data_IF_952476493836
#
_entry.id   IF_952476493836
#
_cell.length_a   1.000
_cell.length_b   1.000
_cell.length_c   1.000
_cell.angle_alpha   90.00
_cell.angle_beta   90.00
_cell.angle_gamma   90.00
#
_symmetry.space_group_name_H-M   'P 1'
#
loop_
_entity.id
_entity.type
_entity.pdbx_description
1 polymer ?
#
# COMPACT_ATOMS: atom_id res chain seq x y z
N UNK A 1 1.16 14.22 -32.12
CA UNK A 1 1.49 13.92 -30.92
C UNK A 1 2.16 14.83 -30.16
N UNK A 2 1.33 15.85 -29.18
CA UNK A 2 1.97 16.84 -28.71
C UNK A 2 3.38 17.12 -28.40
N UNK A 3 4.36 17.88 -28.14
CA UNK A 3 5.39 17.91 -27.69
C UNK A 3 5.67 17.75 -26.31
N UNK A 4 4.71 17.93 -25.44
CA UNK A 4 4.43 17.40 -24.13
C UNK A 4 3.96 16.05 -23.84
N UNK A 5 3.72 15.23 -24.58
CA UNK A 5 2.70 14.06 -24.17
C UNK A 5 4.58 13.38 -24.90
N UNK A 6 5.63 13.55 -25.64
CA UNK A 6 6.51 13.01 -26.16
C UNK A 6 8.04 13.19 -24.55
N UNK A 7 7.62 14.21 -23.98
CA UNK A 7 8.27 14.58 -22.64
C UNK A 7 7.89 13.61 -22.02
N UNK A 8 6.76 13.76 -21.81
CA UNK A 8 5.61 12.67 -20.73
C UNK A 8 6.45 10.96 -20.42
N UNK A 9 6.50 10.50 -21.67
CA UNK A 9 6.50 9.10 -22.01
C UNK A 9 8.21 8.54 -22.00
N UNK A 10 9.13 10.15 -22.04
CA UNK A 10 10.11 9.85 -21.94
C UNK A 10 10.78 9.34 -20.47
N UNK A 11 10.10 10.60 -19.91
CA UNK A 11 10.14 10.71 -18.23
C UNK A 11 9.72 9.08 -17.68
N UNK A 12 8.87 8.79 -18.00
CA UNK A 12 7.64 7.53 -17.50
C UNK A 12 8.43 6.39 -17.59
N UNK A 13 9.27 6.39 -19.05
CA UNK A 13 10.13 5.40 -19.69
C UNK A 13 11.22 5.38 -18.65
N UNK A 14 11.98 6.12 -18.17
CA UNK A 14 13.04 6.17 -17.54
C UNK A 14 13.19 5.81 -16.16
N UNK A 15 11.78 6.67 -15.32
CA UNK A 15 11.39 6.30 -13.67
C UNK A 15 10.18 5.18 -13.57
N UNK A 16 9.65 4.85 -14.69
CA UNK A 16 8.78 3.61 -14.17
C UNK A 16 8.50 2.07 -15.73
N UNK A 17 9.69 1.89 -15.83
CA UNK A 17 10.32 1.34 -17.04
C UNK A 17 10.03 0.27 -16.34
N UNK A 18 9.69 -1.56 -16.50
CA UNK A 18 10.02 -2.57 -16.41
C UNK A 18 11.46 -3.06 -15.42
N UNK A 19 12.20 -2.36 -16.76
CA UNK A 19 13.73 -2.40 -16.25
C UNK A 19 14.05 -1.51 -14.83
N UNK A 20 13.86 -0.26 -14.79
CA UNK A 20 13.86 0.07 -13.40
C UNK A 20 12.87 0.02 -12.34
N UNK A 21 12.01 -0.93 -12.58
CA UNK A 21 11.16 -1.81 -11.60
C UNK A 21 12.12 -2.48 -10.87
N UNK A 22 12.65 -3.87 -12.09
CA UNK A 22 13.33 -5.20 -11.52
C UNK A 22 14.67 -4.15 -11.01
N UNK A 23 15.28 -3.28 -11.26
CA UNK A 23 16.64 -2.89 -10.42
C UNK A 23 16.24 -2.15 -9.36
N UNK A 24 15.13 -1.35 -9.11
CA UNK A 24 14.50 -0.96 -7.58
C UNK A 24 14.05 -1.92 -6.46
N UNK A 25 13.26 -2.87 -7.11
CA UNK A 25 13.47 -4.11 -6.65
C UNK A 25 14.40 -4.75 -5.96
N UNK A 26 15.52 -5.16 -6.69
CA UNK A 26 16.99 -6.04 -6.06
C UNK A 26 17.44 -5.18 -5.19
N UNK A 27 17.75 -3.24 -5.18
CA UNK A 27 18.64 -2.75 -4.44
C UNK A 27 17.39 -2.62 -3.17
N UNK A 28 16.29 -2.98 -3.32
CA UNK A 28 15.71 -2.42 -1.84
C UNK A 28 15.56 -3.89 -0.69
N UNK A 29 15.22 -4.97 -1.90
CA UNK A 29 15.63 -6.11 -1.38
C UNK A 29 16.75 -6.51 -0.24
N UNK A 30 18.44 -5.93 -1.52
CA UNK A 30 19.45 -5.75 -1.14
C UNK A 30 19.65 -5.47 -0.02
N UNK A 31 19.27 -3.88 0.38
CA UNK A 31 19.16 -2.86 1.57
C UNK A 31 18.20 -3.30 2.75
N UNK A 32 16.95 -3.87 2.89
CA UNK A 32 15.94 -4.61 3.25
C UNK A 32 16.50 -5.89 4.09
N UNK A 33 17.36 -6.54 3.53
CA UNK A 33 17.89 -8.15 4.44
C UNK A 33 19.54 -7.31 4.65
N UNK A 34 19.97 -6.35 4.58
CA UNK A 34 21.02 -5.91 5.11
C UNK A 34 21.12 -5.06 6.02
N UNK A 35 19.28 -4.20 6.44
CA UNK A 35 19.04 -3.77 7.40
C UNK A 35 18.89 -4.67 8.86
N UNK A 36 17.99 -5.71 8.43
CA UNK A 36 17.70 -6.75 9.08
C UNK A 36 18.53 -6.84 10.34
N UNK A 37 20.21 -7.30 9.43
CA UNK A 37 21.45 -7.88 9.83
C UNK A 37 21.61 -6.62 11.10
N UNK A 38 21.75 -5.60 10.29
CA UNK A 38 22.24 -4.82 11.09
C UNK A 38 21.02 -4.05 12.69
N UNK A 39 19.77 -4.76 12.25
CA UNK A 39 18.69 -4.54 13.49
C UNK A 39 19.62 -5.37 14.27
N UNK A 40 19.10 -7.00 14.02
CA UNK A 40 19.70 -8.17 14.56
C UNK A 40 21.14 -7.93 15.76
N UNK A 41 21.86 -7.62 14.78
CA UNK A 41 23.50 -7.14 15.31
C UNK A 41 23.22 -6.00 17.10
N UNK A 42 22.08 -4.97 16.19
CA UNK A 42 22.42 -3.58 17.33
C UNK A 42 21.78 -4.24 18.54
N UNK A 43 20.68 -5.34 18.22
CA UNK A 43 20.04 -6.33 19.47
C UNK A 43 20.99 -6.88 20.54
N UNK A 44 21.63 -7.50 19.68
CA UNK A 44 22.60 -8.49 20.51
C UNK A 44 23.67 -7.64 21.35
N UNK A 45 24.22 -6.57 20.45
CA UNK A 45 25.13 -5.64 21.44
C UNK A 45 24.71 -5.02 22.56
N UNK A 46 23.43 -4.35 22.35
CA UNK A 46 22.30 -3.96 23.80
C UNK A 46 22.37 -5.00 24.64
N UNK A 47 22.33 -6.39 24.24
CA UNK A 47 22.05 -7.62 25.27
C UNK A 47 22.90 -8.02 26.09
N UNK A 48 24.37 -8.01 25.23
CA UNK A 48 25.41 -8.23 25.85
C UNK A 48 26.37 -7.11 26.42
N UNK A 49 25.36 -5.97 26.55
CA UNK A 49 25.97 -4.48 27.15
C UNK A 49 27.40 -3.86 26.89
N UNK A 50 27.66 -4.24 25.76
CA UNK A 50 28.64 -3.83 24.81
C UNK A 50 28.11 -2.20 24.27
N UNK A 51 26.81 -1.74 24.36
CA UNK A 51 26.56 -0.50 24.23
C UNK A 51 25.46 -0.01 24.94
N UNK A 52 25.64 1.03 25.54
CA UNK A 52 24.81 2.25 26.43
C UNK A 52 23.77 2.71 25.31
N UNK A 53 22.65 2.63 25.59
CA UNK A 53 21.64 3.47 24.42
C UNK A 53 20.52 3.64 25.52
N UNK A 54 20.21 4.54 25.60
CA UNK A 54 19.18 5.23 26.37
C UNK A 54 18.08 5.27 26.22
N UNK A 55 17.56 4.45 24.90
CA UNK A 55 16.49 3.81 23.68
C UNK A 55 16.08 3.10 24.34
N UNK A 56 14.52 3.20 25.49
CA UNK A 56 13.66 2.20 25.39
C UNK A 56 12.62 2.00 24.30
N UNK A 57 12.96 1.60 23.33
CA UNK A 57 12.02 0.87 22.39
C UNK A 57 11.74 -0.53 22.10
N UNK A 58 10.84 -0.67 22.33
CA UNK A 58 10.09 -2.00 22.25
C UNK A 58 10.98 -2.82 20.92
N UNK A 59 11.09 -2.33 19.49
CA UNK A 59 11.84 -2.86 18.55
C UNK A 59 13.18 -3.60 18.93
N UNK A 60 13.98 -3.25 20.25
CA UNK A 60 15.04 -3.46 20.30
C UNK A 60 14.98 -4.35 21.55
N UNK A 61 14.39 -4.78 22.05
CA UNK A 61 13.74 -5.67 23.04
C UNK A 61 14.24 -7.05 22.62
N UNK A 62 13.45 -7.46 21.50
CA UNK A 62 13.27 -8.99 21.09
C UNK A 62 13.90 -9.35 19.87
N UNK A 63 14.67 -10.22 19.97
CA UNK A 63 15.29 -10.80 18.48
C UNK A 63 14.15 -10.59 17.02
N UNK A 64 13.09 -10.94 17.48
CA UNK A 64 11.60 -11.14 16.29
C UNK A 64 10.99 -9.38 16.12
N UNK A 65 11.62 -8.57 16.69
CA UNK A 65 11.54 -7.08 16.52
C UNK A 65 12.45 -6.71 15.04
N UNK A 66 13.45 -7.45 14.56
CA UNK A 66 13.90 -7.10 13.83
C UNK A 66 13.28 -7.52 12.62
N UNK A 67 12.86 -8.53 12.17
CA UNK A 67 11.87 -8.73 11.18
C UNK A 67 11.00 -7.30 11.01
N UNK A 68 10.66 -6.39 11.65
CA UNK A 68 10.06 -5.40 11.58
C UNK A 68 10.97 -4.31 10.36
N UNK A 69 12.29 -3.96 10.33
CA UNK A 69 12.57 -3.38 9.83
C UNK A 69 12.56 -3.67 7.81
N UNK A 70 13.11 -4.59 7.99
CA UNK A 70 13.16 -4.98 6.48
C UNK A 70 11.76 -4.86 5.15
N UNK A 71 10.85 -5.61 6.40
CA UNK A 71 8.89 -4.87 6.11
C UNK A 71 8.83 -3.33 5.82
N UNK A 72 9.28 -2.46 6.65
CA UNK A 72 9.62 -1.10 6.47
C UNK A 72 10.10 -0.78 5.36
N UNK A 73 11.56 -0.76 4.27
CA UNK A 73 11.69 -1.07 3.09
C UNK A 73 11.42 -1.82 2.24
N UNK A 74 10.59 -2.56 1.84
CA UNK A 74 9.70 -3.27 1.54
C UNK A 74 8.67 -2.09 1.19
N UNK A 75 8.25 -2.15 2.17
CA UNK A 75 6.50 -0.91 2.23
C UNK A 75 7.12 0.31 1.44
N UNK A 76 8.31 0.65 1.32
CA UNK A 76 8.82 1.69 0.16
C UNK A 76 8.92 1.48 -1.43
N UNK A 77 9.30 0.40 -1.40
CA UNK A 77 8.81 -0.60 -3.18
C UNK A 77 7.46 -0.64 -3.04
N UNK A 78 6.96 -1.12 -2.46
CA UNK A 78 5.73 -0.92 -2.82
C UNK A 78 4.71 0.33 -2.94
N UNK A 79 5.17 1.41 -2.43
CA UNK A 79 4.89 2.85 -2.92
C UNK A 79 4.97 3.15 -4.29
N UNK A 80 6.80 2.94 -4.20
CA UNK A 80 6.85 2.70 -5.68
C UNK A 80 6.01 1.99 -7.24
N UNK A 81 6.26 0.62 -6.13
CA UNK A 81 4.87 -0.14 -7.41
C UNK A 81 3.03 0.53 -7.58
N UNK A 82 2.94 0.95 -6.31
CA UNK A 82 1.36 1.64 -7.03
C UNK A 82 1.58 2.85 -8.43
N UNK A 83 2.56 3.81 -7.68
CA UNK A 83 2.59 4.38 -8.86
C UNK A 83 3.15 4.12 -10.07
N UNK A 84 3.31 2.92 -10.55
CA UNK A 84 4.08 2.12 -11.61
C UNK A 84 2.85 1.04 -12.04
N UNK A 85 2.14 0.84 -11.31
CA UNK A 85 0.75 0.46 -11.91
C UNK A 85 -0.63 1.43 -11.83
N UNK A 86 -0.43 2.59 -11.48
CA UNK A 86 -1.29 3.52 -11.98
C UNK A 86 -1.66 3.33 -13.20
N UNK A 87 -0.57 3.71 -14.13
CA UNK A 87 -1.48 3.73 -15.38
C UNK A 87 -2.03 2.83 -16.17
N UNK A 88 -2.27 1.82 -15.58
CA UNK A 88 -2.01 0.06 -15.95
C UNK A 88 -4.43 0.35 -16.03
N UNK A 89 -4.94 -0.75 -16.12
CA UNK A 89 -6.11 -0.85 -15.29
C UNK A 89 -6.42 -0.61 -14.46
N UNK A 90 -7.75 -0.33 -14.00
CA UNK A 90 -8.36 0.21 -12.67
C UNK A 90 -8.42 -0.86 -12.00
N UNK A 91 -8.40 -2.50 -12.59
CA UNK A 91 -9.17 -3.67 -11.58
C UNK A 91 -7.31 -4.18 -11.34
N UNK A 92 -6.75 -3.57 -11.78
CA UNK A 92 -5.13 -3.95 -12.03
C UNK A 92 -4.37 -3.18 -10.51
N UNK A 93 -4.46 -1.83 -10.84
CA UNK A 93 -4.50 -1.11 -9.89
C UNK A 93 -4.83 -1.55 -8.32
N UNK A 94 -5.98 -1.58 -7.95
CA UNK A 94 -7.01 -2.03 -6.99
C UNK A 94 -6.28 -3.33 -6.49
N UNK A 95 -6.20 -3.97 -7.37
CA UNK A 95 -5.34 -5.01 -6.86
C UNK A 95 -4.23 -5.42 -6.07
N UNK A 96 -3.38 -4.22 -6.51
CA UNK A 96 -1.94 -4.21 -6.15
C UNK A 96 -2.19 -2.82 -4.73
N UNK A 97 -3.05 -2.40 -4.52
CA UNK A 97 -3.59 -1.77 -3.80
C UNK A 97 -3.90 -2.78 -2.23
N UNK A 98 -4.50 -3.70 -2.71
CA UNK A 98 -4.77 -5.16 -1.59
C UNK A 98 -3.92 -5.95 -1.49
N UNK A 99 -2.69 -5.95 -2.21
CA UNK A 99 -1.67 -6.92 -2.12
C UNK A 99 -0.79 -6.09 -0.78
N UNK A 100 -0.72 -4.74 -1.33
CA UNK A 100 0.16 -4.07 -0.51
C UNK A 100 -0.40 -3.71 0.84
N UNK A 101 -1.67 -3.68 1.25
CA UNK A 101 -2.71 -3.33 2.21
C UNK A 101 -2.02 -4.85 2.97
N UNK A 102 -2.36 -5.77 2.37
CA UNK A 102 -1.71 -7.38 3.07
C UNK A 102 -0.42 -7.10 3.77
N UNK A 103 0.39 -6.89 2.64
CA UNK A 103 2.24 -6.62 3.98
C UNK A 103 2.13 -5.82 4.42
N UNK A 104 1.23 -4.72 4.47
CA UNK A 104 1.21 -3.83 6.25
C UNK A 104 0.72 -4.38 7.14
N UNK A 105 -0.22 -5.04 6.97
CA UNK A 105 -1.22 -6.33 8.18
C UNK A 105 0.36 -7.10 8.44
N UNK A 106 0.93 -8.02 7.76
CA UNK A 106 2.10 -8.75 7.83
C UNK A 106 3.20 -7.99 8.51
N UNK A 107 3.50 -7.25 8.29
CA UNK A 107 4.47 -6.30 8.98
C UNK A 107 4.02 -5.68 10.82
N UNK A 108 2.75 -5.67 10.23
CA UNK A 108 2.08 -5.67 12.12
C UNK A 108 2.29 -6.73 12.85
N UNK A 109 2.04 -7.98 12.14
CA UNK A 109 1.69 -9.26 12.82
C UNK A 109 3.31 -9.58 13.20
N UNK A 110 4.46 -9.19 12.83
CA UNK A 110 5.67 -9.38 13.21
C UNK A 110 6.02 -8.71 14.24
N UNK A 111 5.70 -7.46 14.66
CA UNK A 111 5.79 -6.58 15.63
C UNK A 111 5.08 -6.74 16.32
N UNK A 112 3.36 -7.12 16.33
CA UNK A 112 2.70 -7.82 17.95
C UNK A 112 3.41 -9.28 17.85
N UNK A 113 3.77 -9.74 17.14
CA UNK A 113 4.15 -11.06 17.80
C UNK A 113 5.38 -11.16 18.29
N UNK A 114 5.93 -9.81 18.25
CA UNK A 114 7.82 -10.02 18.99
C UNK A 114 7.20 -8.95 20.45
N UNK A 115 6.32 -8.97 21.07
CA UNK A 115 5.23 -7.91 22.09
C UNK A 115 4.72 -9.32 22.75
N UNK A 116 3.96 -10.61 22.36
CA UNK A 116 3.55 -11.63 22.63
C UNK A 116 4.43 -12.23 24.40
N UNK A 117 3.18 -12.03 24.69
CA UNK A 117 3.68 -12.68 26.00
C UNK A 117 3.25 -14.59 26.11
N UNK A 118 3.80 -15.21 26.05
CA UNK A 118 2.84 -17.17 25.87
C UNK A 118 2.54 -16.79 27.44
N UNK A 119 1.01 -16.64 27.67
CA UNK A 119 1.20 -16.87 28.73
C UNK A 119 -0.52 -17.99 28.50
N UNK A 120 -0.80 -19.18 30.26
CA UNK A 120 -2.11 -19.10 29.67
C UNK A 120 -3.66 -18.50 29.20
N UNK A 121 -3.52 -17.29 29.87
CA UNK A 121 -4.30 -16.07 29.72
C UNK A 121 -4.64 -15.44 28.60
N UNK A 122 -4.10 -16.15 27.31
CA UNK A 122 -3.85 -15.63 26.04
C UNK A 122 -5.24 -14.80 25.53
N UNK A 123 -6.32 -15.22 25.71
CA UNK A 123 -7.88 -14.87 25.41
C UNK A 123 -8.07 -13.54 26.17
N UNK A 124 -7.21 -13.52 27.55
CA UNK A 124 -7.91 -12.05 28.36
C UNK A 124 -6.65 -10.96 28.40
N UNK A 125 -5.49 -11.34 27.51
CA UNK A 125 -4.80 -10.08 27.21
C UNK A 125 -5.13 -9.57 25.81
N UNK A 126 -5.16 -8.47 25.97
CA UNK A 126 -6.11 -7.62 24.54
C UNK A 126 -4.63 -7.64 23.52
N UNK A 127 -3.45 -7.50 23.51
CA UNK A 127 -2.68 -7.49 22.68
C UNK A 127 -2.49 -9.10 21.97
N UNK A 128 -2.81 -9.90 22.62
CA UNK A 128 -2.59 -11.35 22.09
C UNK A 128 -4.04 -11.88 21.65
N UNK A 129 -5.46 -11.42 21.54
CA UNK A 129 -6.51 -11.22 21.45
C UNK A 129 -6.16 -10.83 19.83
N UNK A 130 -5.54 -9.53 20.10
CA UNK A 130 -5.36 -8.62 18.91
C UNK A 130 -4.81 -9.42 17.49
N UNK A 131 -3.55 -10.08 17.75
CA UNK A 131 -2.56 -10.96 17.46
C UNK A 131 -3.60 -12.18 16.51
N UNK A 132 -4.21 -12.64 17.28
CA UNK A 132 -5.22 -13.71 16.74
C UNK A 132 -6.18 -13.39 15.48
N UNK A 133 -6.61 -12.18 15.93
CA UNK A 133 -7.64 -11.42 14.88
C UNK A 133 -7.30 -11.05 14.17
N UNK A 134 -5.76 -10.48 14.34
CA UNK A 134 -5.02 -10.11 12.47
C UNK A 134 -4.75 -11.15 11.93
N UNK A 135 -4.39 -11.99 12.69
CA UNK A 135 -3.65 -13.22 11.77
C UNK A 135 -4.76 -14.33 10.89
N UNK A 136 -5.90 -13.94 11.83
CA UNK A 136 -7.02 -15.28 11.03
C UNK A 136 -7.11 -14.01 9.76
N UNK A 137 -7.74 -12.83 9.76
CA UNK A 137 -7.83 -11.57 8.94
C UNK A 137 -7.06 -11.58 8.18
N UNK A 138 -5.67 -12.04 8.01
CA UNK A 138 -4.92 -11.67 6.69
C UNK A 138 -5.00 -13.21 6.25
N UNK A 139 -5.19 -14.10 6.80
CA UNK A 139 -5.40 -15.60 5.69
C UNK A 139 -6.77 -15.33 4.98
N UNK A 140 -8.19 -14.66 5.53
CA UNK A 140 -8.86 -14.37 4.87
C UNK A 140 -8.56 -12.96 3.97
N UNK A 141 -7.54 -12.32 3.74
CA UNK A 141 -7.57 -11.23 2.99
C UNK A 141 -6.57 -11.60 1.98
N UNK A 142 -5.94 -12.88 2.01
CA UNK A 142 -5.18 -13.51 1.14
C UNK A 142 -5.98 -14.64 0.26
N UNK A 143 -7.47 -15.10 1.00
CA UNK A 143 -8.18 -15.60 -0.06
C UNK A 143 -9.29 -15.04 -0.98
N UNK A 144 -9.55 -13.61 0.20
CA UNK A 144 -10.31 -12.50 -0.88
C UNK A 144 -9.85 -11.85 -2.06
N UNK A 145 -8.42 -11.84 -2.02
CA UNK A 145 -7.73 -11.06 -3.14
C UNK A 145 -7.24 -12.68 -3.95
N UNK A 146 -7.04 -13.31 -4.02
CA UNK A 146 -7.14 -14.50 -4.71
C UNK A 146 -8.52 -14.58 -5.50
N UNK A 147 -9.66 -14.48 -5.00
CA UNK A 147 -10.53 -14.57 -5.45
C UNK A 147 -10.93 -13.09 -6.39
N UNK A 148 -10.40 -11.58 -5.60
CA UNK A 148 -10.50 -10.89 -6.88
C UNK A 148 -9.52 -10.93 -8.01
N UNK A 149 -8.68 -11.03 -7.72
CA UNK A 149 -7.47 -11.69 -9.01
C UNK A 149 -8.30 -12.19 -10.22
N UNK A 150 -8.83 -13.50 -9.55
CA UNK A 150 -9.93 -14.55 -10.37
C UNK A 150 -10.65 -13.65 -11.23
N UNK A 151 -11.31 -12.77 -10.43
CA UNK A 151 -12.56 -12.52 -11.52
C UNK A 151 -11.99 -10.79 -12.20
N UNK A 152 -10.92 -10.45 -11.78
CA UNK A 152 -10.05 -9.36 -12.72
C UNK A 152 -9.47 -10.00 -13.85
N UNK A 153 -9.38 -11.21 -13.88
CA UNK A 153 -8.50 -11.94 -15.19
C UNK A 153 -9.45 -12.28 -16.23
N UNK A 154 -10.99 -12.15 -15.67
CA UNK A 154 -12.12 -12.93 -16.68
C UNK A 154 -11.71 -11.94 -17.96
N UNK A 155 -11.13 -12.26 -18.76
CA UNK A 155 -11.27 -11.52 -20.40
C UNK A 155 -12.41 -12.04 -20.69
N UNK A 156 -13.13 -10.69 -20.71
CA UNK A 156 -14.59 -10.00 -21.22
C UNK A 156 -14.07 -9.60 -22.64
N UNK A 157 -13.85 -9.86 -23.55
CA UNK A 157 -13.54 -9.79 -25.03
C UNK A 157 -14.14 -8.34 -25.26
N UNK A 158 -13.54 -7.41 -25.09
CA UNK A 158 -14.18 -5.75 -25.76
C UNK A 158 -13.44 -5.41 -26.93
N UNK A 159 -14.49 -5.72 -27.85
CA UNK A 159 -14.20 -4.93 -28.82
C UNK A 159 -13.77 -3.73 -28.70
N UNK A 160 -12.72 -3.52 -30.00
CA UNK A 160 -11.58 -2.69 -30.17
C UNK A 160 -12.05 -1.10 -30.86
N UNK A 161 -13.49 -1.08 -30.13
CA UNK A 161 -13.89 0.26 -30.97
C UNK A 161 -13.15 1.35 -30.27
N UNK A 162 -12.82 1.33 -29.38
CA UNK A 162 -12.43 2.82 -28.43
C UNK A 162 -11.08 3.08 -28.04
N UNK A 163 -9.60 2.44 -28.79
CA UNK A 163 -8.80 2.61 -28.54
C UNK A 163 -7.97 4.03 -28.29
N UNK A 164 -8.71 4.76 -29.40
CA UNK A 164 -8.28 6.38 -28.86
C UNK A 164 -8.41 7.03 -27.77
N UNK A 165 -9.61 7.30 -27.29
CA UNK A 165 -9.89 7.42 -26.18
C UNK A 165 -9.12 6.92 -25.27
N UNK A 166 -9.07 5.62 -24.84
CA UNK A 166 -8.18 4.90 -23.43
C UNK A 166 -6.89 5.32 -24.29
N UNK A 167 -6.29 5.47 -25.35
CA UNK A 167 -4.99 5.94 -25.10
C UNK A 167 -4.72 7.23 -24.32
N UNK A 168 -5.47 7.81 -24.76
CA UNK A 168 -5.61 9.81 -24.34
C UNK A 168 -5.94 9.49 -22.82
N UNK A 169 -6.77 8.74 -21.95
CA UNK A 169 -6.89 8.18 -20.75
C UNK A 169 -5.47 7.89 -20.11
N UNK A 170 -4.80 7.21 -20.66
CA UNK A 170 -3.51 6.38 -20.01
C UNK A 170 -2.19 7.33 -19.93
N UNK A 171 -2.82 8.06 -21.62
CA UNK A 171 -1.59 8.96 -20.98
C UNK A 171 -1.82 10.28 -19.83
N UNK A 172 -2.51 10.61 -19.56
CA UNK A 172 -3.19 11.56 -17.70
C UNK A 172 -2.86 10.56 -17.16
N UNK A 173 -3.21 9.58 -16.91
CA UNK A 173 -2.29 8.48 -15.72
C UNK A 173 -1.09 8.55 -15.72
N UNK A 174 -0.07 8.43 -17.22
CA UNK A 174 1.11 8.35 -17.01
C UNK A 174 1.78 10.31 -16.29
N UNK A 175 0.98 10.87 -16.93
CA UNK A 175 1.25 12.36 -16.55
C UNK A 175 1.35 12.20 -15.02
N UNK A 176 0.55 12.03 -14.25
CA UNK A 176 0.24 12.03 -12.59
C UNK A 176 0.56 10.85 -12.04
N UNK A 177 1.48 10.10 -12.99
CA UNK A 177 2.24 8.80 -12.03
C UNK A 177 3.69 9.33 -12.03
N UNK A 178 4.04 10.56 -13.32
CA UNK A 178 5.68 10.89 -13.62
C UNK A 178 5.31 12.32 -12.33
N UNK A 179 4.23 12.90 -12.03
CA UNK A 179 4.58 13.66 -10.74
C UNK A 179 4.52 13.53 -9.98
N UNK A 180 3.86 12.09 -9.10
CA UNK A 180 3.85 11.49 -8.12
C UNK A 180 5.18 11.11 -7.57
N UNK A 181 5.84 10.63 -8.66
CA UNK A 181 7.48 9.67 -8.29
C UNK A 181 8.42 11.12 -7.36
N UNK A 182 8.92 12.62 -7.74
CA UNK A 182 9.35 13.37 -7.16
C UNK A 182 8.14 14.12 -6.20
N UNK A 183 6.90 14.05 -6.12
CA UNK A 183 6.02 14.30 -5.12
C UNK A 183 6.19 13.42 -4.00
N UNK A 184 6.35 12.34 -4.17
CA UNK A 184 6.79 11.30 -2.81
C UNK A 184 8.07 11.40 -2.47
N UNK A 185 9.34 11.44 -3.30
CA UNK A 185 10.30 11.59 -2.91
C UNK A 185 10.75 13.20 -2.16
N UNK A 186 10.04 14.03 -2.34
CA UNK A 186 10.16 15.10 -1.49
C UNK A 186 9.69 14.84 -0.40
N UNK A 187 8.34 14.48 -0.43
CA UNK A 187 7.61 14.03 1.34
C UNK A 187 8.55 13.27 1.64
N UNK A 188 9.07 12.47 1.48
CA UNK A 188 10.16 11.06 1.97
C UNK A 188 11.15 12.49 3.02
N UNK A 189 11.80 13.17 1.99
CA UNK A 189 12.98 13.66 2.11
C UNK A 189 12.69 15.13 3.33
N UNK A 190 11.43 15.57 3.43
CA UNK A 190 10.85 16.29 4.41
C UNK A 190 10.21 15.62 5.30
N UNK A 191 9.93 14.61 5.59
CA UNK A 191 9.96 13.50 6.64
C UNK A 191 11.00 13.03 7.78
N UNK A 192 12.19 12.77 6.60
CA UNK A 192 13.55 12.46 6.95
C UNK A 192 14.31 13.76 7.70
N UNK A 193 13.85 15.09 7.04
CA UNK A 193 14.42 15.76 7.95
C UNK A 193 14.14 16.81 8.69
N UNK A 194 13.17 16.39 8.88
CA UNK A 194 11.70 17.00 10.03
C UNK A 194 12.11 15.94 11.48
N UNK A 195 12.21 14.46 10.84
CA UNK A 195 12.81 14.00 12.53
C UNK A 195 14.09 13.40 12.64
N UNK A 196 15.39 14.05 11.86
CA UNK A 196 16.56 14.13 12.39
C UNK A 196 16.82 16.11 13.08
N UNK A 197 15.90 17.16 12.61
CA UNK A 197 16.14 18.05 13.08
C UNK A 197 14.93 17.81 14.65
N UNK A 198 13.90 17.01 14.60
CA UNK A 198 13.63 16.73 16.00
C UNK A 198 14.34 16.06 16.76
N UNK A 199 15.23 15.11 16.13
CA UNK A 199 16.50 14.31 16.98
C UNK A 199 17.60 15.02 17.91
N UNK A 200 17.95 16.11 16.86
CA UNK A 200 19.15 17.16 17.40
C UNK A 200 18.77 17.91 18.40
N UNK A 201 17.28 18.19 18.32
CA UNK A 201 16.72 19.36 19.38
C UNK A 201 16.57 18.58 20.93
N UNK A 202 16.57 17.56 21.32
CA UNK A 202 15.50 16.61 22.24
C UNK A 202 16.58 16.17 23.18
N UNK A 203 16.25 16.42 24.51
CA UNK A 203 17.09 15.72 25.74
C UNK A 203 16.56 14.15 25.29
N UNK A 204 17.32 13.11 25.70
CA UNK A 204 17.44 11.32 25.71
C UNK A 204 15.80 10.90 26.09
N UNK A 205 14.80 11.58 26.82
CA UNK A 205 13.90 11.57 27.22
C UNK A 205 12.47 11.36 26.30
N UNK A 206 12.78 11.84 25.15
CA UNK A 206 11.58 12.07 24.16
C UNK A 206 12.02 11.97 22.50
N UNK A 207 12.62 10.82 21.98
CA UNK A 207 13.33 11.01 20.67
C UNK A 207 12.13 10.20 20.20
N UNK A 208 11.67 10.82 19.28
CA UNK A 208 10.37 10.16 18.59
C UNK A 208 11.42 9.08 17.87
N UNK A 209 10.47 7.71 18.03
CA UNK A 209 10.24 6.74 17.24
C UNK A 209 10.60 6.23 16.33
N UNK A 210 11.61 5.60 15.24
CA UNK A 210 11.56 4.81 14.00
C UNK A 210 10.28 4.74 13.31
N UNK A 211 9.28 3.95 14.13
CA UNK A 211 7.97 3.76 13.91
C UNK A 211 7.22 4.93 13.45
N UNK A 212 7.62 6.30 14.23
CA UNK A 212 6.51 6.94 14.39
C UNK A 212 6.72 8.27 13.09
N UNK A 213 7.74 8.08 12.14
CA UNK A 213 8.35 8.31 11.18
C UNK A 213 7.46 7.48 9.57
N UNK A 214 8.00 6.20 10.28
CA UNK A 214 7.33 5.79 8.89
C UNK A 214 6.11 5.75 8.75
N UNK A 215 4.79 6.21 10.53
CA UNK A 215 3.40 6.05 10.09
C UNK A 215 3.49 7.43 9.76
N UNK A 216 3.82 8.41 10.21
CA UNK A 216 3.88 10.09 9.48
C UNK A 216 3.73 9.87 7.84
N UNK A 217 4.78 8.93 7.38
CA UNK A 217 4.88 8.96 5.97
C UNK A 217 3.54 8.07 5.49
N UNK A 218 3.72 7.21 5.58
CA UNK A 218 2.90 6.60 4.90
C UNK A 218 1.28 7.13 5.05
N UNK A 219 0.80 7.72 6.30
CA UNK A 219 -0.58 8.82 6.54
C UNK A 219 -0.54 9.74 5.52
N UNK A 220 0.58 10.53 5.44
CA UNK A 220 0.37 11.34 4.04
C UNK A 220 0.50 10.97 3.08
N UNK A 221 1.18 9.83 2.47
CA UNK A 221 1.13 9.32 1.00
C UNK A 221 0.14 8.91 0.70
N UNK A 222 -0.41 8.08 1.72
CA UNK A 222 -1.94 7.87 1.40
C UNK A 222 -3.07 8.59 1.04
N UNK A 223 -3.01 9.74 2.26
CA UNK A 223 -3.74 11.01 1.66
C UNK A 223 -3.68 11.27 0.58
N UNK A 224 -2.53 11.36 0.04
CA UNK A 224 -2.32 12.11 -1.64
C UNK A 224 -2.53 10.93 -2.35
N UNK A 225 -2.46 9.70 -2.44
CA UNK A 225 -3.34 8.58 -3.11
C UNK A 225 -4.87 8.37 -3.22
N UNK A 226 -5.47 8.83 -1.60
CA UNK A 226 -6.82 8.82 -1.68
C UNK A 226 -7.12 10.08 -2.93
N UNK A 227 -6.49 11.59 -2.84
CA UNK A 227 -6.68 12.44 -3.90
C UNK A 227 -6.52 12.16 -5.32
N UNK A 228 -5.62 11.39 -5.75
CA UNK A 228 -5.04 11.20 -6.98
C UNK A 228 -6.23 9.56 -6.82
N UNK A 229 -7.31 8.98 -6.47
CA UNK A 229 -7.99 7.98 -6.85
C UNK A 229 -9.29 8.82 -7.11
N UNK A 230 -9.37 9.81 -6.52
CA UNK A 230 -10.49 10.37 -6.57
C UNK A 230 -10.27 10.85 -7.99
N UNK A 231 -8.93 12.08 -8.54
CA UNK A 231 -9.35 12.74 -9.53
C UNK A 231 -8.87 11.65 -10.66
N UNK A 232 -8.52 10.23 -10.73
CA UNK A 232 -8.47 9.62 -11.76
C UNK A 232 -9.97 8.88 -11.79
N UNK A 233 -10.29 9.03 -10.76
CA UNK A 233 -12.71 9.01 -11.20
C UNK A 233 -13.43 9.46 -11.39
N UNK A 234 -12.90 11.22 -11.27
CA UNK A 234 -13.75 12.31 -12.03
C UNK A 234 -12.95 11.93 -13.64
N UNK A 235 -11.75 11.96 -13.87
CA UNK A 235 -11.52 11.82 -15.27
C UNK A 235 -11.91 10.75 -15.78
N UNK A 236 -12.28 9.63 -15.08
CA UNK A 236 -12.63 8.35 -15.74
C UNK A 236 -14.03 8.50 -16.47
N UNK A 237 -15.14 9.14 -16.15
CA UNK A 237 -16.39 9.79 -16.27
C UNK A 237 -16.09 10.75 -18.01
N UNK A 238 -14.94 11.13 -18.15
CA UNK A 238 -14.92 11.73 -19.46
C UNK A 238 -14.71 10.43 -20.47
N UNK A 239 -13.99 9.35 -19.92
CA UNK A 239 -14.15 8.10 -20.99
C UNK A 239 -14.96 6.97 -21.31
N UNK A 240 -16.10 7.30 -20.32
CA UNK A 240 -16.77 6.23 -20.12
C UNK A 240 -18.15 6.81 -19.71
N UNK A 241 -19.18 6.12 -20.71
CA UNK A 241 -20.56 6.48 -20.68
C UNK A 241 -21.14 5.15 -20.08
N UNK A 242 -20.17 4.28 -19.70
CA UNK A 242 -20.90 2.90 -19.13
C UNK A 242 -21.72 2.43 -17.70
N UNK A 243 -22.55 3.00 -17.55
CA UNK A 243 -23.01 2.73 -15.64
C UNK A 243 -22.09 1.79 -14.88
N UNK A 244 -22.33 0.65 -15.63
CA UNK A 244 -21.79 -0.37 -14.81
C UNK A 244 -20.03 -0.45 -14.58
N UNK A 245 -19.39 0.61 -15.68
CA UNK A 245 -17.48 1.31 -15.59
C UNK A 245 -18.02 1.83 -14.50
N UNK A 246 -18.67 3.04 -14.49
CA UNK A 246 -18.33 3.96 -13.39
C UNK A 246 -18.64 3.66 -11.54
N UNK A 247 -20.13 2.71 -12.16
CA UNK A 247 -19.90 1.91 -10.56
C UNK A 247 -19.02 1.15 -10.31
N UNK A 248 -17.85 0.89 -11.33
CA UNK A 248 -17.36 -0.39 -10.87
C UNK A 248 -16.17 0.45 -10.32
N UNK A 249 -15.80 1.40 -11.22
CA UNK A 249 -14.55 2.64 -11.05
C UNK A 249 -15.00 3.00 -9.62
N UNK A 250 -16.14 3.73 -9.35
CA UNK A 250 -16.49 4.11 -7.76
C UNK A 250 -16.15 3.36 -6.52
N UNK A 251 -17.03 2.18 -6.70
CA UNK A 251 -16.76 1.53 -5.83
C UNK A 251 -15.40 0.76 -5.43
N UNK A 252 -14.23 0.68 -6.51
CA UNK A 252 -12.85 0.33 -6.01
C UNK A 252 -12.19 1.40 -5.54
N UNK A 253 -12.67 2.92 -5.44
CA UNK A 253 -12.25 4.15 -4.86
C UNK A 253 -12.92 4.48 -3.30
N UNK A 254 -14.11 3.97 -3.06
CA UNK A 254 -14.80 3.86 -2.32
C UNK A 254 -13.68 2.69 -0.95
N UNK A 255 -13.75 1.42 -1.94
CA UNK A 255 -12.98 0.02 -1.20
C UNK A 255 -11.75 0.69 -0.37
N UNK A 256 -10.61 1.71 -1.61
CA UNK A 256 -9.47 2.01 -1.27
C UNK A 256 -10.15 3.08 0.36
N UNK A 257 -10.73 3.58 -0.02
CA UNK A 257 -11.01 4.80 1.20
C UNK A 257 -11.70 4.18 2.52
N UNK A 258 -12.24 3.13 2.88
CA UNK A 258 -12.34 2.09 3.70
C UNK A 258 -10.88 1.25 3.94
N UNK A 259 -10.53 1.14 3.72
CA UNK A 259 -8.74 0.49 3.96
C UNK A 259 -8.17 1.86 4.36
N UNK A 260 -8.36 2.99 4.05
CA UNK A 260 -7.07 3.66 4.68
C UNK A 260 -8.05 4.53 5.80
N UNK A 261 -9.18 4.59 6.56
CA UNK A 261 -9.91 4.63 7.70
C UNK A 261 -9.66 3.37 8.78
N UNK A 262 -9.49 2.46 7.92
CA UNK A 262 -9.03 1.19 9.21
C UNK A 262 -7.72 1.45 9.90
N UNK A 263 -6.67 2.50 8.51
CA UNK A 263 -5.32 2.37 9.55
C UNK A 263 -5.36 3.79 11.03
N UNK A 264 -6.46 4.68 10.65
CA UNK A 264 -6.90 5.36 11.51
C UNK A 264 -7.79 4.90 12.98
N UNK A 265 -8.26 4.02 12.52
CA UNK A 265 -9.16 2.66 13.66
C UNK A 265 -7.64 1.83 14.32
N UNK A 266 -8.12 1.53 15.36
CA UNK A 266 -7.27 0.72 16.47
C UNK A 266 -8.35 -0.80 16.50
N UNK A 267 -7.64 -1.49 16.91
CA UNK A 267 -8.20 -3.13 17.38
C UNK A 267 -9.13 -3.72 17.10
N UNK A 268 -10.10 -4.39 16.70
CA UNK A 268 -10.72 -5.20 15.90
C UNK A 268 -11.85 -4.53 15.20
N UNK A 269 -11.87 -3.16 15.23
CA UNK A 269 -12.65 -2.31 14.21
C UNK A 269 -11.66 -1.92 13.09
N UNK A 270 -10.08 -2.05 13.03
CA UNK A 270 -9.18 -2.10 12.05
C UNK A 270 -9.49 -3.06 11.29
N UNK A 271 -9.50 -4.58 11.96
CA UNK A 271 -9.46 -5.56 10.92
C UNK A 271 -10.21 -5.61 10.58
N UNK A 272 -11.78 -5.15 10.73
CA UNK A 272 -13.04 -5.50 10.28
C UNK A 272 -13.09 -4.72 9.47
N UNK A 273 -13.43 -3.06 9.31
CA UNK A 273 -12.55 -2.35 8.35
C UNK A 273 -12.19 -3.08 7.07
N UNK A 274 -10.99 -3.42 7.14
CA UNK A 274 -9.85 -3.60 5.92
C UNK A 274 -10.62 -4.81 5.32
N UNK A 275 -10.96 -5.93 6.20
CA UNK A 275 -11.99 -7.20 5.12
C UNK A 275 -13.17 -6.89 4.96
N UNK A 276 -13.67 -6.31 5.22
CA UNK A 276 -15.12 -5.69 4.79
C UNK A 276 -14.97 -4.62 3.23
N UNK A 277 -13.84 -3.57 3.49
CA UNK A 277 -13.50 -3.40 2.48
C UNK A 277 -13.08 -3.96 1.28
N UNK A 278 -12.23 -4.85 1.11
CA UNK A 278 -12.07 -6.27 0.44
C UNK A 278 -13.35 -6.80 -0.17
N UNK A 279 -14.17 -7.06 0.65
CA UNK A 279 -15.55 -7.75 0.32
C UNK A 279 -16.46 -7.12 -0.46
N UNK A 280 -16.12 -5.57 -0.07
CA UNK A 280 -17.29 -4.46 -0.92
C UNK A 280 -16.73 -4.54 -2.85
N UNK A 281 -15.12 -4.53 -2.60
CA UNK A 281 -14.53 -4.48 -3.92
C UNK A 281 -14.78 -5.70 -4.91
N UNK A 282 -14.95 -6.82 -3.84
CA UNK A 282 -14.80 -7.87 -4.38
C UNK A 282 -16.61 -8.19 -5.29
N UNK A 283 -17.22 -7.91 -4.34
CA UNK A 283 -18.59 -7.83 -4.66
C UNK A 283 -18.85 -6.62 -6.07
N UNK A 284 -18.05 -5.86 -6.02
CA UNK A 284 -18.32 -4.64 -6.70
C UNK A 284 -17.60 -5.20 -7.97
N UNK A 285 -16.76 -6.19 -8.37
CA UNK A 285 -15.91 -6.49 -9.71
C UNK A 285 -16.75 -7.97 -9.83
N UNK A 286 -17.76 -8.19 -9.13
CA UNK A 286 -18.51 -9.87 -9.10
C UNK A 286 -19.76 -9.37 -9.66
N UNK A 287 -20.50 -8.24 -9.42
CA UNK A 287 -21.29 -7.32 -10.15
C UNK A 287 -20.95 -7.44 -11.64
N UNK A 288 -20.06 -5.88 -12.01
CA UNK A 288 -19.67 -5.71 -12.97
C UNK A 288 -19.48 -6.57 -13.75
N UNK A 289 -18.71 -8.13 -13.62
CA UNK A 289 -18.65 -9.02 -14.45
C UNK A 289 -20.12 -9.54 -15.24
N UNK A 290 -21.02 -9.81 -13.80
CA UNK A 290 -22.49 -10.37 -14.60
C UNK A 290 -23.12 -9.29 -15.42
N UNK A 291 -22.70 -8.22 -15.19
CA UNK A 291 -22.74 -6.95 -16.35
C UNK A 291 -22.65 -6.95 -17.60
N UNK A 292 -20.91 -7.32 -17.53
CA UNK A 292 -20.44 -7.67 -18.95
C UNK A 292 -21.00 -8.46 -19.54
N UNK A 293 -20.76 -9.85 -18.88
CA UNK A 293 -21.62 -11.30 -19.56
C UNK A 293 -22.82 -11.33 -19.78
N UNK A 294 -23.98 -10.60 -19.31
CA UNK A 294 -25.31 -10.38 -20.05
C UNK A 294 -25.94 -8.62 -19.93
N UNK A 295 -25.51 -8.04 -21.16
CA UNK A 295 -25.82 -6.64 -21.37
C UNK A 295 -27.64 -6.48 -21.28
N UNK A 296 -27.79 -5.83 -20.49
CA UNK A 296 -29.21 -5.19 -20.72
C UNK A 296 -29.22 -4.35 -21.41
N UNK A 297 -30.68 -5.04 -22.56
CA UNK A 297 -30.29 -3.93 -23.88
C UNK A 297 -30.85 -2.22 -22.88
N UNK A 298 -30.26 -1.48 -23.39
CA UNK A 298 -30.37 0.03 -23.28
C UNK A 298 -31.57 0.41 -24.12
N UNK A 299 -32.72 0.41 -23.74
CA UNK A 299 -33.89 1.41 -24.29
C UNK A 299 -33.83 2.56 -25.36
N UNK A 300 -33.60 2.55 -26.17
CA UNK A 300 -33.19 3.77 -26.78
C UNK A 300 -34.44 4.96 -26.94
#
# INVERSE_FOLDING_TARGET
MNKTTKIVDIIFDKLLSEHTREKTEKIILQIAIFSFFIHLAIIYFLKFDFIEFPINSELLKNPISAAYTPFSFILIYEVYLLIYYLPKSFTTYITKQYEIITLIIIRKLFKDLAALELSSDWFEIKGDLQFTYDLVASLLLFYLIFLFQKQGNEKVVQQEKNKPIIEKFIGKKKLIAVILVPLFFVMALFTLIGWSAGVSGFSASKMPSFESINNLFFDQFFTVLILVDVVLLLISFFYTDKFHKIIRNSGFVISTILIRMSFVSSGLTSTILIVVAVLFGLAIITIHNKYEKNPIPTAK
#
